data_IF_700937088652
#
_entry.id   IF_700937088652
#
_cell.length_a   1.000
_cell.length_b   1.000
_cell.length_c   1.000
_cell.angle_alpha   90.00
_cell.angle_beta   90.00
_cell.angle_gamma   90.00
#
_symmetry.space_group_name_H-M   'P 1'
#
loop_
_entity.id
_entity.type
_entity.pdbx_description
1 polymer ?
#
# COMPACT_ATOMS: atom_id res chain seq x y z
N UNK A 1 10.66 32.71 -19.16
CA UNK A 1 9.80 31.86 -17.92
C UNK A 1 9.46 30.67 -17.61
N UNK A 2 11.07 29.96 -16.93
CA UNK A 2 11.04 28.63 -16.69
C UNK A 2 9.90 28.58 -15.79
N UNK A 3 8.88 27.82 -16.08
CA UNK A 3 8.29 26.34 -15.60
C UNK A 3 8.97 25.70 -15.40
N UNK A 4 9.90 25.55 -14.04
CA UNK A 4 10.56 24.95 -13.05
C UNK A 4 9.37 23.54 -12.60
N UNK A 5 8.91 22.80 -13.41
CA UNK A 5 8.29 21.65 -12.82
C UNK A 5 8.76 21.47 -11.93
N UNK A 6 8.22 21.09 -10.37
CA UNK A 6 8.63 20.52 -9.24
C UNK A 6 8.92 18.98 -9.85
N UNK A 7 10.25 18.55 -9.93
CA UNK A 7 10.55 17.28 -9.82
C UNK A 7 10.37 16.75 -8.98
N UNK A 8 8.96 16.10 -8.70
CA UNK A 8 8.73 15.66 -7.12
C UNK A 8 9.93 14.28 -7.37
N UNK A 9 10.81 14.11 -7.04
CA UNK A 9 11.95 13.50 -6.53
C UNK A 9 11.26 11.87 -7.13
N UNK A 10 12.34 11.55 -7.85
CA UNK A 10 11.60 10.24 -8.56
C UNK A 10 11.66 9.31 -7.16
N UNK A 11 10.58 8.03 -7.06
CA UNK A 11 10.25 7.97 -5.99
C UNK A 11 10.33 6.26 -6.72
N UNK A 12 11.07 5.38 -5.54
CA UNK A 12 11.09 3.96 -5.85
C UNK A 12 10.04 2.86 -6.41
N UNK A 13 9.92 2.56 -7.68
CA UNK A 13 8.59 2.37 -7.94
C UNK A 13 8.33 1.01 -7.48
N UNK A 14 7.14 0.42 -7.27
CA UNK A 14 6.53 -1.15 -6.70
C UNK A 14 6.85 -2.11 -7.52
N UNK A 15 7.75 -3.17 -6.90
CA UNK A 15 8.27 -4.10 -7.67
C UNK A 15 6.71 -5.70 -7.68
N UNK A 16 6.62 -5.35 -6.69
CA UNK A 16 5.33 -6.48 -6.29
C UNK A 16 4.47 -5.91 -4.90
N UNK A 17 3.09 -6.31 -5.62
CA UNK A 17 2.06 -6.69 -4.08
C UNK A 17 1.44 -8.03 -4.10
N UNK A 18 2.29 -8.38 -2.49
CA UNK A 18 1.35 -9.66 -2.21
C UNK A 18 -0.33 -9.31 -1.23
N UNK A 19 -1.42 -10.34 -1.66
CA UNK A 19 -2.25 -10.00 -0.22
C UNK A 19 -2.48 -11.38 -0.33
N UNK A 20 -2.65 -11.44 1.05
CA UNK A 20 -2.98 -12.51 1.74
C UNK A 20 -4.15 -12.87 2.64
N UNK A 21 -5.45 -13.77 2.06
CA UNK A 21 -6.29 -13.89 2.91
C UNK A 21 -5.97 -15.25 3.85
N UNK A 22 -6.46 -14.80 5.21
CA UNK A 22 -5.49 -15.79 6.40
C UNK A 22 -5.92 -16.98 6.18
N UNK A 23 -7.02 -17.58 5.34
CA UNK A 23 -7.23 -19.05 5.04
C UNK A 23 -7.03 -19.69 3.69
N UNK A 24 -7.11 -19.53 2.50
CA UNK A 24 -6.95 -19.60 1.73
C UNK A 24 -6.64 -18.83 0.19
N UNK A 25 -6.40 -17.60 0.04
CA UNK A 25 -6.19 -17.22 -1.08
C UNK A 25 -4.75 -16.44 -1.04
N UNK A 26 -3.88 -16.58 -2.09
CA UNK A 26 -3.14 -15.15 -1.95
C UNK A 26 -2.76 -14.96 -3.65
N UNK A 27 -2.68 -13.74 -3.87
CA UNK A 27 -2.51 -12.62 -4.90
C UNK A 27 -1.05 -12.04 -5.21
N UNK A 28 -0.77 -12.16 -5.98
CA UNK A 28 0.45 -11.43 -6.10
C UNK A 28 0.43 -10.26 -7.87
N UNK A 29 0.34 -9.25 -7.44
CA UNK A 29 -0.05 -8.23 -8.38
C UNK A 29 1.17 -6.90 -8.54
N UNK A 30 1.27 -6.31 -9.93
CA UNK A 30 2.53 -5.43 -10.11
C UNK A 30 1.94 -4.11 -9.33
N UNK A 31 1.13 -3.68 -9.26
CA UNK A 31 0.43 -2.12 -9.62
C UNK A 31 -0.49 -2.08 -8.06
N UNK A 32 -0.74 -0.73 -7.75
CA UNK A 32 -2.00 -0.81 -5.95
C UNK A 32 -2.98 -0.70 -7.12
N UNK A 33 -3.31 -0.05 -8.56
CA UNK A 33 -4.85 -0.17 -9.00
C UNK A 33 -5.14 -1.71 -9.08
N UNK A 34 -4.37 -2.44 -9.32
CA UNK A 34 -4.50 -4.00 -9.75
C UNK A 34 -4.83 -4.77 -7.94
N UNK A 35 -4.19 -4.05 -7.02
CA UNK A 35 -4.30 -4.46 -6.16
C UNK A 35 -6.10 -3.85 -5.28
N UNK A 36 -6.17 -2.22 -5.76
CA UNK A 36 -7.46 -1.94 -5.18
C UNK A 36 -8.41 -2.79 -5.80
N UNK A 37 -8.48 -2.99 -7.21
CA UNK A 37 -9.55 -4.30 -8.19
C UNK A 37 -9.38 -5.44 -7.38
N UNK A 38 -8.62 -5.90 -6.42
CA UNK A 38 -8.65 -7.28 -6.18
C UNK A 38 -9.32 -7.59 -4.79
N UNK A 39 -9.42 -5.85 -3.76
CA UNK A 39 -9.42 -5.59 -2.13
C UNK A 39 -10.88 -5.33 -3.00
N UNK A 40 -11.39 -5.04 -3.77
CA UNK A 40 -12.58 -4.61 -4.46
C UNK A 40 -13.90 -6.12 -4.20
N UNK A 41 -13.10 -6.78 -5.12
CA UNK A 41 -13.92 -8.21 -4.93
C UNK A 41 -13.49 -9.11 -3.95
N UNK A 42 -12.54 -8.71 -3.43
CA UNK A 42 -12.58 -9.69 -2.34
C UNK A 42 -13.50 -9.31 -0.98
N UNK A 43 -13.63 -7.80 -1.27
CA UNK A 43 -14.68 -7.06 -0.07
C UNK A 43 -16.19 -7.49 -0.28
N UNK A 44 -16.52 -7.73 -1.56
CA UNK A 44 -17.54 -8.23 -2.21
C UNK A 44 -18.48 -9.58 -1.25
N UNK A 45 -17.20 -10.41 -1.42
CA UNK A 45 -17.75 -11.97 -0.76
C UNK A 45 -17.98 -11.88 0.52
N UNK A 46 -17.60 -10.93 1.28
CA UNK A 46 -17.92 -10.91 2.71
C UNK A 46 -17.23 -11.99 3.19
N UNK A 47 -16.29 -12.67 3.26
CA UNK A 47 -15.78 -14.01 3.53
C UNK A 47 -14.32 -13.43 4.64
N UNK A 48 -14.14 -12.40 4.47
CA UNK A 48 -12.93 -11.67 5.18
C UNK A 48 -13.05 -10.58 5.94
N UNK A 49 -12.62 -10.45 6.86
CA UNK A 49 -12.76 -9.23 7.91
C UNK A 49 -11.13 -8.38 7.43
N UNK A 50 -10.00 -8.85 7.60
CA UNK A 50 -8.99 -8.44 7.16
C UNK A 50 -8.10 -9.34 6.61
N UNK A 51 -7.17 -8.69 5.75
CA UNK A 51 -6.18 -9.46 5.06
C UNK A 51 -4.73 -8.63 4.99
N UNK A 52 -4.03 -9.74 4.98
CA UNK A 52 -2.63 -9.07 5.14
C UNK A 52 -2.01 -8.87 3.66
N UNK A 53 -1.20 -7.24 3.75
CA UNK A 53 -0.54 -7.14 2.53
C UNK A 53 0.89 -7.12 2.68
N UNK A 54 1.82 -7.09 1.60
CA UNK A 54 3.39 -7.23 1.49
C UNK A 54 3.69 -6.80 -0.07
N UNK A 55 4.24 -5.54 0.29
CA UNK A 55 4.73 -3.93 -0.81
C UNK A 55 6.31 -4.57 -0.77
N UNK A 56 7.03 -5.09 -1.90
CA UNK A 56 8.03 -5.00 -1.86
C UNK A 56 8.48 -4.00 -3.36
N UNK A 57 9.30 -2.90 -2.81
CA UNK A 57 9.73 -2.29 -3.89
C UNK A 57 11.13 -2.59 -5.04
N UNK A 58 11.39 -1.76 -5.66
CA UNK A 58 12.40 -2.26 -6.92
C UNK A 58 13.80 -1.82 -6.21
N UNK A 59 14.04 -1.08 -4.93
CA UNK A 59 15.48 -1.08 -4.57
C UNK A 59 15.50 -2.56 -3.65
N UNK A 60 14.65 -3.26 -3.72
CA UNK A 60 14.33 -4.34 -2.79
C UNK A 60 13.82 -4.20 -1.05
N UNK A 61 13.13 -2.85 -0.80
CA UNK A 61 12.86 -2.56 0.64
C UNK A 61 11.30 -3.28 0.24
N UNK A 62 11.06 -3.46 1.79
CA UNK A 62 9.57 -4.62 1.89
C UNK A 62 9.27 -3.44 3.03
N UNK A 63 7.90 -3.12 2.74
CA UNK A 63 6.59 -3.13 3.72
C UNK A 63 5.87 -4.02 3.75
N UNK A 64 5.31 -4.25 5.27
CA UNK A 64 4.11 -5.52 5.25
C UNK A 64 2.75 -4.89 6.25
N UNK A 65 2.04 -5.50 6.11
CA UNK A 65 0.95 -5.18 7.25
C UNK A 65 -0.35 -5.76 7.03
N UNK A 66 -1.02 -4.93 7.41
CA UNK A 66 -2.88 -5.72 7.61
C UNK A 66 -3.60 -4.74 6.97
N UNK A 67 -4.78 -4.67 6.05
CA UNK A 67 -6.14 -4.31 5.68
C UNK A 67 -7.42 -4.51 5.74
N UNK A 68 -7.70 -3.88 6.56
CA UNK A 68 -9.27 -3.80 6.71
C UNK A 68 -9.95 -4.05 5.59
N UNK A 69 -10.59 -5.66 5.43
CA UNK A 69 -11.60 -5.75 4.66
C UNK A 69 -13.36 -4.84 4.88
N UNK A 70 -13.69 -4.39 6.39
CA UNK A 70 -14.28 -3.88 6.83
C UNK A 70 -14.19 -2.34 7.40
N UNK A 71 -15.06 -1.53 7.05
CA UNK A 71 -14.74 -0.46 7.77
C UNK A 71 -16.23 -0.02 7.93
N UNK A 72 -16.83 0.13 9.21
CA UNK A 72 -18.37 0.79 10.28
C UNK A 72 -18.91 1.78 9.57
N UNK A 73 -18.32 3.07 8.80
CA UNK A 73 -18.94 3.65 8.84
C UNK A 73 -18.11 5.22 7.60
N UNK A 74 -17.02 4.50 6.99
CA UNK A 74 -16.32 5.24 6.04
C UNK A 74 -15.90 4.67 5.09
N UNK A 75 -15.98 5.61 4.24
CA UNK A 75 -15.33 4.74 2.29
C UNK A 75 -14.38 4.55 2.05
N UNK A 76 -14.36 2.74 2.16
CA UNK A 76 -13.46 1.90 1.76
C UNK A 76 -11.99 2.97 0.76
N UNK A 77 -11.16 2.95 1.96
CA UNK A 77 -9.96 2.98 1.15
C UNK A 77 -8.91 2.71 0.44
N UNK A 78 -8.40 3.13 -0.68
CA UNK A 78 -7.30 2.09 -1.73
C UNK A 78 -6.51 1.71 -0.67
N UNK A 79 -5.90 0.87 -0.70
CA UNK A 79 -4.30 -0.11 -0.20
C UNK A 79 -3.24 1.31 0.07
N UNK A 80 -3.37 2.38 -0.95
CA UNK A 80 -2.29 3.04 -0.92
C UNK A 80 -2.97 4.55 0.19
N UNK A 81 -3.91 4.81 -0.04
CA UNK A 81 -4.43 5.42 1.15
C UNK A 81 -4.78 5.04 2.22
N UNK A 82 -4.77 3.66 2.44
CA UNK A 82 -4.36 3.18 3.91
C UNK A 82 -3.25 3.26 4.38
N UNK A 83 -2.65 3.18 3.24
CA UNK A 83 -0.60 3.12 4.20
C UNK A 83 0.04 4.38 4.17
N UNK A 84 -1.18 5.43 3.10
CA UNK A 84 0.33 7.10 3.79
C UNK A 84 -1.13 7.02 5.02
N UNK A 85 -2.36 6.74 5.69
CA UNK A 85 -2.50 6.49 7.08
C UNK A 85 -2.06 6.25 7.87
N UNK A 86 -1.63 4.70 7.42
CA UNK A 86 -0.69 4.32 8.83
C UNK A 86 0.28 5.30 8.82
N UNK A 87 1.30 5.95 7.57
CA UNK A 87 2.62 6.43 7.87
C UNK A 87 2.57 7.41 8.48
N UNK A 88 1.32 8.67 8.00
CA UNK A 88 0.97 9.63 8.78
C UNK A 88 0.61 9.53 10.25
N UNK A 89 -0.07 9.07 10.47
CA UNK A 89 -0.03 8.76 11.82
C UNK A 89 1.02 8.97 12.93
N UNK A 90 0.53 9.69 14.11
CA UNK A 90 1.55 9.80 14.89
C UNK A 90 2.15 8.74 16.19
N UNK A 91 1.58 7.04 15.72
CA UNK A 91 2.24 6.09 16.13
C UNK A 91 1.63 5.13 15.12
N UNK A 92 2.91 4.58 14.33
CA UNK A 92 2.89 2.97 13.75
C UNK A 92 2.37 1.94 14.62
N UNK A 93 1.18 1.52 13.52
CA UNK A 93 0.26 0.17 14.33
C UNK A 93 1.25 -0.60 14.09
N UNK A 94 1.55 -2.00 15.44
CA UNK A 94 2.27 -2.94 15.96
C UNK A 94 2.05 -3.89 14.49
N UNK A 95 0.61 -3.70 13.64
CA UNK A 95 0.54 -4.66 12.52
C UNK A 95 1.40 -4.16 11.36
N UNK A 96 1.93 -2.84 11.40
CA UNK A 96 2.99 -2.23 10.26
C UNK A 96 4.41 -2.84 9.99
N UNK A 97 5.43 -3.45 9.67
CA UNK A 97 6.28 -3.57 9.48
C UNK A 97 7.30 -3.41 8.37
N UNK A 98 8.71 -3.24 8.34
CA UNK A 98 9.18 -2.76 8.11
C UNK A 98 10.57 -3.60 7.61
N UNK A 99 11.09 -3.85 6.46
CA UNK A 99 12.60 -4.31 6.65
C UNK A 99 13.35 -4.04 7.73
N UNK A 100 14.43 -5.10 8.16
CA UNK A 100 15.26 -4.40 9.27
C UNK A 100 16.65 -3.57 8.73
N UNK A 101 16.73 -2.50 9.42
CA UNK A 101 17.48 -1.41 8.97
C UNK A 101 17.17 -0.25 8.72
N UNK A 102 15.42 -0.39 8.13
CA UNK A 102 14.80 0.59 7.79
C UNK A 102 14.10 1.41 8.48
N UNK A 103 14.15 3.00 8.36
CA UNK A 103 13.01 3.89 8.94
C UNK A 103 12.03 3.96 8.43
N UNK A 104 10.98 4.15 8.92
CA UNK A 104 9.65 4.88 8.22
C UNK A 104 9.51 6.40 7.89
N UNK A 105 10.71 6.69 8.46
CA UNK A 105 11.34 8.67 7.87
C UNK A 105 11.15 8.70 6.91
N UNK A 106 10.11 9.51 6.31
CA UNK A 106 10.26 9.73 4.75
C UNK A 106 9.98 9.25 3.37
N UNK A 107 9.61 7.92 4.25
CA UNK A 107 8.94 6.98 3.74
C UNK A 107 7.89 7.21 2.35
N UNK A 108 7.40 7.89 2.43
CA UNK A 108 5.74 8.94 1.25
C UNK A 108 6.78 9.59 0.83
N UNK A 109 7.84 9.85 0.77
CA UNK A 109 8.63 10.76 -0.02
C UNK A 109 9.59 10.26 -1.22
N UNK A 110 10.25 8.90 -0.54
CA UNK A 110 10.92 7.72 -1.12
C UNK A 110 10.39 7.10 -2.00
N UNK A 111 8.72 6.18 -1.36
CA UNK A 111 7.96 5.43 -2.52
C UNK A 111 7.01 5.48 -2.65
N UNK A 112 6.75 5.11 -3.74
CA UNK A 112 5.36 4.98 -4.51
C UNK A 112 4.14 3.99 -3.49
N UNK A 113 3.13 4.95 -3.51
CA UNK A 113 1.74 4.33 -2.58
C UNK A 113 0.76 4.66 -3.37
N UNK A 114 1.02 5.05 -4.47
CA UNK A 114 -0.22 4.76 -5.33
C UNK A 114 0.43 4.82 -7.08
N UNK A 115 -0.39 3.87 -7.72
CA UNK A 115 0.18 4.37 -9.29
C UNK A 115 -0.15 5.82 -9.80
N UNK A 116 0.98 6.27 -10.17
CA UNK A 116 0.75 7.56 -10.99
C UNK A 116 -0.11 7.19 -11.98
N UNK A 117 -1.56 7.58 -12.65
CA UNK A 117 -2.05 7.58 -13.87
C UNK A 117 -1.34 8.73 -14.48
N UNK A 118 -0.61 8.56 -15.99
CA UNK A 118 -0.32 9.51 -16.70
C UNK A 118 -1.60 10.13 -17.08
N UNK A 119 -2.24 11.52 -16.74
CA UNK A 119 -3.33 12.31 -17.16
C UNK A 119 -3.09 12.95 -18.09
#
# INVERSE_FOLDING_TARGET
MDTRSFARAEKVGVAQIRIRKAEHSTAVLGSFIAADRLLKTWAASRDCSECEFEIRYLDGYCLSGRYPMWQKSTTRQSLGAHVRRLLAGTRLPATLHFAPGSSPDRFLDQYEVEDFAES
#
